data_IF_269602451755
#
_entry.id   IF_269602451755
#
_cell.length_a   1.000
_cell.length_b   1.000
_cell.length_c   1.000
_cell.angle_alpha   90.00
_cell.angle_beta   90.00
_cell.angle_gamma   90.00
#
_symmetry.space_group_name_H-M   'P 1'
#
loop_
_entity.id
_entity.type
_entity.pdbx_description
1 polymer ?
#
# COMPACT_ATOMS: atom_id res chain seq x y z
N UNK A 1 -4.94 59.14 -20.04
CA UNK A 1 -6.11 58.87 -19.00
C UNK A 1 -6.72 57.52 -19.14
N UNK A 2 -6.18 56.66 -17.65
CA UNK A 2 -6.97 55.74 -17.14
C UNK A 2 -6.25 54.37 -17.84
N UNK A 3 -5.96 53.08 -17.07
CA UNK A 3 -6.12 53.13 -15.71
C UNK A 3 -5.08 52.45 -14.96
N UNK A 4 -4.56 52.84 -13.80
CA UNK A 4 -3.48 51.44 -13.37
C UNK A 4 -3.92 50.72 -12.08
N UNK A 5 -3.67 49.04 -12.54
CA UNK A 5 -4.00 48.11 -12.20
C UNK A 5 -3.38 48.08 -10.29
N UNK A 6 -4.02 48.00 -9.44
CA UNK A 6 -3.59 47.90 -8.39
C UNK A 6 -3.24 46.38 -7.77
N UNK A 7 -1.83 46.47 -6.95
CA UNK A 7 -1.71 45.52 -6.61
C UNK A 7 -1.56 45.36 -5.02
N UNK A 8 -3.03 44.89 -4.29
CA UNK A 8 -3.07 44.82 -3.14
C UNK A 8 -3.42 43.30 -3.06
N UNK A 9 -3.15 42.30 -2.06
CA UNK A 9 -2.69 42.49 -0.67
C UNK A 9 -3.31 41.00 -0.18
N UNK A 10 -2.36 40.83 1.02
CA UNK A 10 -2.71 39.44 1.68
C UNK A 10 -1.56 38.39 2.44
N UNK A 11 -0.90 39.05 2.81
CA UNK A 11 -0.05 37.87 3.56
C UNK A 11 -0.58 37.70 4.99
N UNK A 12 -1.69 36.57 5.12
CA UNK A 12 -2.01 36.35 6.38
C UNK A 12 -1.04 35.21 7.18
N UNK A 13 -0.25 35.93 7.78
CA UNK A 13 0.93 35.04 8.84
C UNK A 13 -0.58 34.32 9.48
N UNK A 14 -0.55 32.97 9.43
CA UNK A 14 -1.25 32.00 10.60
C UNK A 14 -0.48 31.08 11.69
N UNK A 15 0.78 32.14 12.71
CA UNK A 15 1.30 31.64 13.99
C UNK A 15 -0.23 30.56 14.40
N UNK A 16 -0.23 29.33 15.10
CA UNK A 16 -0.55 28.42 15.75
C UNK A 16 1.00 27.28 16.64
N UNK A 17 1.29 27.51 17.07
CA UNK A 17 1.67 26.24 17.80
C UNK A 17 0.58 25.47 18.46
N UNK A 18 0.77 24.58 18.53
CA UNK A 18 -0.08 22.92 19.30
C UNK A 18 1.50 22.08 20.09
N UNK A 19 2.01 22.34 20.54
CA UNK A 19 2.49 21.14 21.35
C UNK A 19 1.42 20.03 21.45
N UNK A 20 1.80 18.84 21.36
CA UNK A 20 0.76 17.86 21.83
C UNK A 20 1.72 16.92 22.67
N UNK A 21 1.90 16.53 23.51
CA UNK A 21 2.89 15.68 24.49
C UNK A 21 2.10 14.37 24.04
N UNK A 22 3.81 13.83 24.20
CA UNK A 22 4.46 12.21 23.95
C UNK A 22 4.17 11.49 25.07
N UNK A 23 2.88 10.67 25.25
CA UNK A 23 2.56 9.69 26.05
C UNK A 23 3.16 8.62 25.51
N UNK A 24 4.34 7.98 25.85
CA UNK A 24 4.71 6.73 25.73
C UNK A 24 4.13 5.70 26.83
N UNK A 25 2.88 4.93 26.17
CA UNK A 25 2.40 3.77 26.81
C UNK A 25 3.45 2.09 26.22
N UNK A 26 4.16 1.90 26.89
CA UNK A 26 4.68 0.23 26.55
C UNK A 26 3.63 -0.45 27.35
N UNK A 27 3.23 -1.41 26.11
CA UNK A 27 2.27 -2.26 26.22
C UNK A 27 2.86 -3.57 25.55
N UNK A 28 3.41 -4.32 26.64
CA UNK A 28 4.06 -5.72 26.52
C UNK A 28 3.37 -6.44 25.77
N UNK A 29 4.21 -6.70 24.94
CA UNK A 29 3.58 -8.06 23.70
C UNK A 29 3.54 -9.79 24.83
N UNK A 30 2.32 -9.53 25.27
CA UNK A 30 2.06 -11.33 25.55
C UNK A 30 2.15 -12.10 24.77
N UNK A 31 3.01 -13.04 24.22
CA UNK A 31 3.01 -14.44 23.36
C UNK A 31 1.15 -14.81 23.76
N UNK A 32 0.52 -15.24 22.87
CA UNK A 32 -0.54 -16.33 22.96
C UNK A 32 -0.09 -17.56 21.97
N UNK A 33 0.31 -18.30 22.59
CA UNK A 33 0.90 -19.83 21.63
C UNK A 33 -0.47 -20.49 21.82
N UNK A 34 -1.07 -21.14 20.74
CA UNK A 34 -1.87 -22.46 20.28
C UNK A 34 -3.11 -22.59 21.35
N UNK A 35 -3.85 -22.87 20.09
CA UNK A 35 -4.55 -24.08 20.40
C UNK A 35 -5.77 -24.54 19.37
N UNK A 36 -5.23 -25.21 18.32
CA UNK A 36 -6.75 -25.89 17.18
C UNK A 36 -6.76 -27.10 17.42
N UNK A 37 -8.00 -27.30 17.89
CA UNK A 37 -8.84 -28.49 17.42
C UNK A 37 -10.26 -28.64 18.36
N UNK A 38 -11.58 -27.90 17.36
CA UNK A 38 -12.65 -28.51 18.54
C UNK A 38 -13.88 -28.12 16.89
N UNK A 39 -13.69 -28.94 16.15
CA UNK A 39 -15.19 -28.53 15.24
C UNK A 39 -16.22 -29.56 15.54
N UNK A 40 -16.60 -29.41 16.94
CA UNK A 40 -17.85 -29.74 17.63
C UNK A 40 -18.97 -28.54 16.53
N UNK A 41 -20.23 -29.53 15.90
CA UNK A 41 -21.30 -28.82 15.18
C UNK A 41 -21.94 -28.72 16.53
N UNK A 42 -22.36 -27.43 16.99
CA UNK A 42 -22.72 -27.21 18.33
C UNK A 42 -23.98 -26.76 17.75
N UNK A 43 -25.45 -27.67 17.93
CA UNK A 43 -26.36 -26.74 17.84
C UNK A 43 -26.69 -25.61 18.18
N UNK A 44 -26.98 -24.51 17.08
CA UNK A 44 -26.73 -22.93 18.36
C UNK A 44 -28.21 -22.90 18.80
N UNK A 45 -27.82 -22.16 20.06
CA UNK A 45 -29.04 -21.77 20.73
C UNK A 45 -29.90 -21.07 20.02
N UNK A 46 -31.21 -21.52 20.11
CA UNK A 46 -32.52 -20.79 19.19
C UNK A 46 -32.82 -19.24 19.94
N UNK A 47 -31.96 -19.24 20.87
CA UNK A 47 -32.27 -17.43 21.17
C UNK A 47 -31.26 -16.27 21.21
N UNK A 48 -30.47 -16.63 20.33
CA UNK A 48 -29.22 -15.47 20.36
C UNK A 48 -29.36 -14.46 19.73
N UNK A 49 -30.70 -14.84 18.79
CA UNK A 49 -31.25 -13.46 17.94
C UNK A 49 -31.59 -12.00 18.58
N UNK A 50 -31.96 -11.76 19.67
CA UNK A 50 -32.14 -10.60 20.59
C UNK A 50 -31.17 -9.89 20.77
N UNK A 51 -29.92 -10.28 20.52
CA UNK A 51 -28.84 -9.07 20.31
C UNK A 51 -28.09 -8.27 19.71
N UNK A 52 -29.10 -8.08 18.37
CA UNK A 52 -28.31 -7.55 17.36
C UNK A 52 -28.44 -6.34 17.34
N UNK A 53 -27.24 -5.56 17.07
CA UNK A 53 -27.24 -4.42 16.79
C UNK A 53 -28.70 -3.61 16.38
N UNK A 54 -29.27 -2.39 16.38
CA UNK A 54 -29.91 -1.39 15.79
C UNK A 54 -29.43 -1.06 14.62
N UNK A 55 -29.92 -1.59 13.47
CA UNK A 55 -29.65 -1.28 12.41
C UNK A 55 -30.30 0.48 12.03
N UNK A 56 -29.10 0.74 11.35
CA UNK A 56 -29.06 1.95 10.97
C UNK A 56 -29.95 2.77 9.73
N UNK A 57 -30.87 3.99 9.93
CA UNK A 57 -32.31 4.31 9.12
C UNK A 57 -31.35 3.89 7.29
N UNK A 58 -30.28 4.71 7.51
CA UNK A 58 -29.30 4.87 6.09
C UNK A 58 -28.95 3.35 5.27
N UNK A 59 -28.91 2.78 6.31
CA UNK A 59 -29.08 1.25 5.38
C UNK A 59 -29.80 0.62 5.27
N UNK A 60 -30.73 0.71 6.02
CA UNK A 60 -32.22 0.04 6.03
C UNK A 60 -32.72 0.52 4.89
N UNK A 61 -32.62 1.93 4.26
CA UNK A 61 -33.74 2.22 3.27
C UNK A 61 -32.84 1.76 2.23
N UNK A 62 -31.63 1.55 1.96
CA UNK A 62 -30.35 1.56 0.60
C UNK A 62 -30.61 0.18 0.63
N UNK A 63 -30.81 -0.97 1.46
CA UNK A 63 -31.39 -2.44 1.38
C UNK A 63 -32.73 -2.81 1.15
N UNK A 64 -33.71 -1.66 1.37
CA UNK A 64 -35.65 -1.68 1.14
C UNK A 64 -35.88 -1.21 -0.50
N UNK A 65 -34.48 0.06 -0.74
CA UNK A 65 -34.83 0.30 -2.24
C UNK A 65 -34.25 -0.66 -3.19
N UNK A 66 -33.08 -1.56 -2.84
CA UNK A 66 -32.87 -2.76 -3.76
C UNK A 66 -33.11 -3.76 -3.65
N UNK A 67 -34.26 -4.09 -2.58
CA UNK A 67 -34.48 -5.45 -2.52
C UNK A 67 -33.60 -6.31 -1.93
N UNK A 68 -32.87 -6.01 -1.06
CA UNK A 68 -31.24 -6.98 -0.20
C UNK A 68 -32.01 -7.45 0.82
N UNK A 69 -31.44 -8.97 0.76
CA UNK A 69 -31.82 -9.54 1.91
C UNK A 69 -30.79 -9.06 3.61
N UNK A 70 -32.25 -9.29 4.56
CA UNK A 70 -31.86 -8.78 6.08
C UNK A 70 -30.47 -9.39 6.51
N UNK A 71 -29.62 -10.84 5.89
CA UNK A 71 -28.60 -11.51 5.99
C UNK A 71 -27.54 -10.34 5.54
N UNK A 72 -27.72 -9.83 4.21
CA UNK A 72 -26.84 -8.74 3.98
C UNK A 72 -26.42 -7.33 4.47
N UNK A 73 -27.75 -6.75 4.94
CA UNK A 73 -27.99 -5.75 5.45
C UNK A 73 -27.44 -6.03 7.23
N UNK A 74 -27.65 -6.98 7.60
CA UNK A 74 -26.80 -7.24 8.73
C UNK A 74 -25.48 -7.09 9.34
N UNK A 75 -24.62 -7.71 8.00
CA UNK A 75 -23.55 -7.52 7.45
C UNK A 75 -22.75 -6.07 7.38
N UNK A 76 -23.86 -5.49 6.52
CA UNK A 76 -23.03 -4.41 5.96
C UNK A 76 -23.20 -3.46 7.27
N UNK A 77 -24.22 -3.37 8.18
CA UNK A 77 -24.33 -2.59 9.68
C UNK A 77 -23.09 -2.59 10.66
N UNK A 78 -22.61 -3.94 10.68
CA UNK A 78 -21.96 -3.83 11.52
C UNK A 78 -20.43 -3.80 10.99
N UNK A 79 -19.82 -3.74 9.39
CA UNK A 79 -19.27 -3.42 8.86
C UNK A 79 -19.16 -1.62 8.70
N UNK A 80 -20.15 -0.94 8.37
CA UNK A 80 -20.46 0.36 8.61
C UNK A 80 -20.06 1.06 9.82
N UNK A 81 -20.26 -0.25 10.90
CA UNK A 81 -20.39 0.79 12.66
C UNK A 81 -18.49 0.97 12.84
N UNK A 82 -18.12 -0.02 12.21
CA UNK A 82 -16.41 0.34 12.24
C UNK A 82 -15.33 0.90 11.85
N UNK A 83 -16.65 2.14 10.81
CA UNK A 83 -16.09 3.08 10.05
C UNK A 83 -16.52 4.32 10.00
N UNK A 84 -17.42 4.72 11.12
CA UNK A 84 -17.86 5.63 11.19
C UNK A 84 -17.35 7.05 10.63
N UNK A 85 -15.83 7.53 10.50
CA UNK A 85 -15.15 8.63 9.92
C UNK A 85 -15.38 9.03 8.42
N UNK A 86 -15.93 7.69 7.72
CA UNK A 86 -16.34 7.63 6.16
C UNK A 86 -17.39 6.86 5.71
N UNK A 87 -18.31 7.06 6.80
CA UNK A 87 -19.86 6.40 6.87
C UNK A 87 -20.72 6.74 5.50
N UNK A 88 -20.39 8.72 5.49
CA UNK A 88 -21.79 8.91 4.62
C UNK A 88 -20.99 8.99 3.18
N UNK A 89 -19.70 9.02 2.88
CA UNK A 89 -19.00 8.66 1.92
C UNK A 89 -19.23 7.67 1.03
N UNK A 90 -18.69 6.23 1.91
CA UNK A 90 -19.21 4.86 1.51
C UNK A 90 -20.44 5.00 1.61
N UNK A 91 -21.43 5.14 1.97
CA UNK A 91 -22.82 5.16 1.77
C UNK A 91 -23.13 5.34 0.34
N UNK A 92 -23.00 6.87 0.26
CA UNK A 92 -23.16 7.51 -1.46
C UNK A 92 -22.42 6.18 -2.10
N UNK A 93 -21.14 6.10 -2.26
CA UNK A 93 -20.43 5.63 -2.58
C UNK A 93 -21.56 4.11 -3.39
N UNK A 94 -22.03 3.28 -1.99
CA UNK A 94 -22.34 1.87 -2.24
C UNK A 94 -23.92 2.11 -2.95
N UNK A 95 -24.74 3.11 -2.73
CA UNK A 95 -25.88 3.67 -3.57
C UNK A 95 -25.61 3.81 -5.18
N UNK A 96 -24.34 4.52 -5.41
CA UNK A 96 -24.01 4.56 -6.73
C UNK A 96 -24.02 2.82 -7.82
N UNK A 97 -22.98 2.29 -6.70
CA UNK A 97 -22.70 1.26 -7.31
C UNK A 97 -23.90 0.12 -7.23
N UNK A 98 -25.09 0.50 -6.18
CA UNK A 98 -26.22 -0.16 -6.67
C UNK A 98 -27.33 -0.13 -7.85
N UNK A 99 -27.30 1.29 -7.62
CA UNK A 99 -28.33 1.84 -9.18
C UNK A 99 -27.29 1.74 -10.46
N UNK A 100 -26.28 1.26 -10.83
CA UNK A 100 -25.46 0.92 -11.87
C UNK A 100 -25.31 -0.43 -12.12
N UNK A 101 -25.33 -1.41 -11.10
CA UNK A 101 -25.08 -2.62 -10.92
C UNK A 101 -26.55 -3.70 -11.65
N UNK A 102 -26.43 -4.61 -12.42
CA UNK A 102 -28.33 -5.57 -12.45
C UNK A 102 -28.39 -6.23 -11.65
N UNK A 103 -27.35 -6.72 -10.58
CA UNK A 103 -27.76 -7.22 -9.09
C UNK A 103 -27.17 -7.30 -8.56
N UNK A 104 -28.11 -5.71 -7.80
CA UNK A 104 -27.33 -4.50 -6.80
C UNK A 104 -27.05 -6.04 -5.39
N UNK A 105 -27.94 -7.01 -4.70
CA UNK A 105 -27.37 -7.74 -3.82
C UNK A 105 -25.91 -8.30 -3.95
N UNK A 106 -25.36 -8.80 -5.25
CA UNK A 106 -24.41 -9.83 -5.43
C UNK A 106 -23.53 -8.75 -5.38
N UNK A 107 -23.14 -7.25 -5.90
CA UNK A 107 -22.24 -6.30 -5.95
C UNK A 107 -21.96 -5.74 -4.90
N UNK A 108 -23.36 -5.60 -3.82
CA UNK A 108 -23.11 -4.88 -2.26
C UNK A 108 -22.57 -5.93 -1.42
N UNK A 109 -22.57 -7.24 -1.83
CA UNK A 109 -21.86 -8.14 -1.05
C UNK A 109 -20.27 -8.39 -1.41
N UNK A 110 -20.00 -8.25 -2.30
CA UNK A 110 -18.30 -7.63 -2.75
C UNK A 110 -17.92 -6.28 -2.45
N UNK A 111 -18.80 -5.08 -2.67
CA UNK A 111 -18.53 -4.26 -2.11
C UNK A 111 -18.61 -4.04 -0.16
N UNK A 112 -19.13 -4.92 0.54
CA UNK A 112 -18.77 -5.35 2.09
C UNK A 112 -17.51 -6.09 2.23
N UNK A 113 -17.29 -6.90 1.28
CA UNK A 113 -15.84 -7.56 1.48
C UNK A 113 -14.89 -6.54 1.48
N UNK A 114 -14.94 -5.83 0.42
CA UNK A 114 -14.05 -5.01 0.20
C UNK A 114 -13.45 -4.06 1.33
N UNK A 115 -14.78 -3.37 1.75
CA UNK A 115 -15.31 -2.45 3.21
C UNK A 115 -13.94 -3.41 4.37
N UNK A 116 -14.86 -4.76 4.25
CA UNK A 116 -13.98 -5.61 6.04
C UNK A 116 -12.43 -5.29 5.70
N UNK A 117 -11.99 -5.33 4.32
CA UNK A 117 -10.41 -5.11 4.17
C UNK A 117 -9.83 -3.56 4.34
N UNK A 118 -10.53 -3.19 4.46
CA UNK A 118 -10.59 -1.24 4.09
C UNK A 118 -9.54 -1.04 2.55
N UNK A 119 -10.27 -2.00 1.91
CA UNK A 119 -9.78 -1.40 0.24
C UNK A 119 -10.89 -1.10 -0.82
N UNK A 120 -12.06 -1.03 0.07
CA UNK A 120 -13.16 0.26 -0.70
C UNK A 120 -12.52 1.46 -1.28
N UNK A 121 -12.56 1.65 -2.59
CA UNK A 121 -12.16 2.89 -3.22
C UNK A 121 -13.38 3.31 -3.45
N UNK A 122 -14.74 3.43 -2.99
CA UNK A 122 -15.82 4.14 -3.21
C UNK A 122 -16.46 3.80 -4.76
N UNK A 123 -17.14 4.18 -5.49
CA UNK A 123 -17.61 4.31 -6.38
C UNK A 123 -16.80 4.97 -8.07
N UNK A 124 -15.71 5.48 -7.67
CA UNK A 124 -15.45 6.83 -8.34
C UNK A 124 -13.74 5.72 -8.29
N UNK A 125 -13.63 5.61 -9.24
CA UNK A 125 -12.21 4.99 -10.00
C UNK A 125 -10.50 4.90 -9.06
N UNK A 126 -10.34 3.52 -8.68
CA UNK A 126 -8.99 3.74 -8.31
C UNK A 126 -7.91 4.14 -9.82
N UNK A 127 -7.50 5.03 -9.10
CA UNK A 127 -6.52 5.53 -10.17
C UNK A 127 -5.97 4.57 -11.42
N UNK A 128 -6.32 4.88 -12.70
CA UNK A 128 -6.28 3.83 -13.24
C UNK A 128 -4.10 3.97 -13.42
N UNK A 129 -3.81 4.77 -13.35
CA UNK A 129 -2.25 5.11 -12.98
C UNK A 129 -1.92 3.24 -11.50
N UNK A 130 -2.89 4.02 -10.43
CA UNK A 130 -3.00 2.84 -9.34
C UNK A 130 -3.47 1.19 -9.74
N UNK A 131 -4.15 0.93 -10.64
CA UNK A 131 -4.92 -0.16 -11.64
C UNK A 131 -4.06 -1.31 -11.81
N UNK A 132 -3.09 -0.07 -12.78
CA UNK A 132 -1.89 -0.52 -13.60
C UNK A 132 -1.01 -0.62 -13.07
N UNK A 133 -0.64 0.07 -11.52
CA UNK A 133 0.69 -0.38 -10.62
C UNK A 133 0.37 -1.52 -10.23
N UNK A 134 -1.26 -1.89 -9.38
CA UNK A 134 -1.52 -3.45 -8.58
C UNK A 134 -1.30 -4.30 -9.95
N UNK A 135 -1.71 -4.15 -10.90
CA UNK A 135 -1.77 -5.21 -12.15
C UNK A 135 -0.22 -5.70 -12.74
N UNK A 136 0.61 -4.50 -12.91
CA UNK A 136 2.27 -4.38 -13.14
C UNK A 136 2.89 -5.65 -12.07
N UNK A 137 2.66 -5.44 -11.05
CA UNK A 137 3.32 -5.85 -9.76
C UNK A 137 2.38 -6.67 -8.73
N UNK A 138 0.90 -7.37 -9.40
CA UNK A 138 0.24 -8.37 -9.13
C UNK A 138 0.32 -8.16 -7.57
N UNK A 139 -0.06 -6.73 -6.46
CA UNK A 139 -0.33 -6.25 -5.52
C UNK A 139 -1.35 -7.13 -4.72
N UNK A 140 -1.13 -7.95 -3.65
CA UNK A 140 -2.41 -8.32 -2.81
C UNK A 140 -2.92 -7.00 -2.32
N UNK A 141 -4.23 -7.19 -2.09
CA UNK A 141 -5.73 -6.74 -1.90
C UNK A 141 -5.27 -5.89 -0.52
N UNK A 142 -4.41 -6.28 0.77
CA UNK A 142 -3.90 -5.30 1.89
C UNK A 142 -2.99 -4.18 1.32
N UNK A 143 -1.78 -4.97 0.17
CA UNK A 143 -1.14 -3.91 0.16
C UNK A 143 -1.39 -2.94 -0.60
N UNK A 144 -2.24 -3.09 -1.48
CA UNK A 144 -3.28 -2.08 -2.52
C UNK A 144 -3.82 -0.76 -1.56
N UNK A 145 -4.38 -1.50 -0.68
CA UNK A 145 -5.19 -0.70 0.58
C UNK A 145 -4.34 0.54 1.02
N UNK A 146 -2.94 -0.13 1.37
CA UNK A 146 -2.29 0.22 2.24
C UNK A 146 -1.49 1.63 0.97
N UNK A 147 -1.33 0.82 -0.12
CA UNK A 147 -0.49 1.78 -1.01
C UNK A 147 -1.63 3.09 -1.45
N UNK A 148 -2.66 2.55 -1.79
CA UNK A 148 -4.11 3.75 -1.91
C UNK A 148 -4.05 4.92 -1.11
N UNK A 149 -3.58 4.47 0.10
CA UNK A 149 -4.62 5.25 1.59
C UNK A 149 -2.54 6.25 1.67
N UNK A 150 -1.60 5.89 1.28
CA UNK A 150 -0.79 6.05 1.41
C UNK A 150 -0.43 7.63 0.47
N UNK A 151 -0.65 6.85 -0.75
CA UNK A 151 -0.34 7.65 -2.13
C UNK A 151 -1.39 8.72 -2.35
N UNK A 152 -2.78 8.37 -1.67
CA UNK A 152 -3.39 9.70 -2.22
C UNK A 152 -3.89 10.50 -1.19
N UNK A 153 -3.21 10.75 0.10
CA UNK A 153 -2.45 11.65 0.94
C UNK A 153 -1.66 12.72 0.20
N UNK A 154 -1.44 12.34 -0.85
CA UNK A 154 -0.01 13.35 -0.90
C UNK A 154 -0.06 13.99 -2.52
N UNK A 155 0.51 14.85 -2.35
CA UNK A 155 0.55 15.72 -3.42
C UNK A 155 1.55 15.07 -4.89
N UNK A 156 2.74 14.65 -4.04
CA UNK A 156 3.57 14.20 -5.30
C UNK A 156 3.50 13.07 -5.28
N UNK A 157 2.20 12.30 -5.84
CA UNK A 157 2.01 11.15 -5.97
C UNK A 157 2.77 10.15 -7.13
N UNK A 158 2.64 10.79 -8.38
CA UNK A 158 3.91 10.48 -9.22
C UNK A 158 4.86 10.34 -9.28
N UNK A 159 5.97 10.74 -8.45
CA UNK A 159 7.34 10.58 -8.01
C UNK A 159 7.32 9.76 -6.90
N UNK A 160 6.33 9.62 -6.00
CA UNK A 160 6.30 8.59 -5.31
C UNK A 160 5.69 7.15 -5.73
N UNK A 161 5.45 6.98 -6.86
CA UNK A 161 4.90 5.59 -7.72
C UNK A 161 6.37 4.98 -8.41
N UNK A 162 6.65 6.19 -8.74
CA UNK A 162 8.21 5.99 -9.74
C UNK A 162 9.22 5.30 -9.18
N UNK A 163 9.30 6.24 -7.92
CA UNK A 163 10.24 5.45 -6.50
C UNK A 163 9.89 4.40 -6.33
N UNK A 164 8.35 3.98 -6.02
CA UNK A 164 8.37 2.52 -5.51
C UNK A 164 8.51 1.82 -6.55
N UNK A 165 7.98 2.03 -7.75
CA UNK A 165 8.49 0.97 -9.17
C UNK A 165 9.84 0.57 -9.25
N UNK A 166 10.53 1.70 -9.01
CA UNK A 166 12.80 1.53 -8.71
C UNK A 166 12.04 0.52 -7.93
N UNK A 167 11.80 0.04 -6.71
CA UNK A 167 12.36 -0.59 -5.50
C UNK A 167 11.44 -1.85 -5.74
N UNK A 168 10.39 -1.50 -6.59
CA UNK A 168 9.92 -3.32 -6.77
C UNK A 168 10.37 -3.99 -7.94
N UNK A 169 11.06 -3.80 -8.87
CA UNK A 169 11.66 -4.09 -10.20
C UNK A 169 12.46 -5.02 -9.88
N UNK A 170 13.34 -5.35 -8.81
CA UNK A 170 13.84 -6.79 -8.33
C UNK A 170 13.50 -7.05 -7.28
N UNK A 171 12.51 -6.95 -7.05
CA UNK A 171 11.75 -7.68 -6.12
C UNK A 171 11.10 -9.25 -5.90
N UNK A 172 11.57 -10.09 -5.31
CA UNK A 172 10.84 -11.37 -5.70
C UNK A 172 9.25 -11.39 -5.36
N UNK A 173 8.81 -10.61 -3.86
CA UNK A 173 7.84 -10.42 -3.85
C UNK A 173 7.24 -9.12 -3.24
N UNK A 174 6.42 -7.99 -4.56
CA UNK A 174 6.24 -6.90 -4.30
C UNK A 174 5.82 -6.16 -3.10
N UNK A 175 4.39 -7.25 -3.01
CA UNK A 175 3.31 -6.93 -1.89
C UNK A 175 3.91 -6.77 -0.65
N UNK A 176 4.75 -7.85 -0.23
CA UNK A 176 5.84 -7.81 0.77
C UNK A 176 6.88 -6.82 0.92
N UNK A 177 7.65 -6.12 0.41
CA UNK A 177 8.68 -5.51 -0.51
C UNK A 177 8.01 -4.10 -0.10
N UNK A 178 6.73 -3.50 -0.68
CA UNK A 178 6.06 -2.02 -0.73
C UNK A 178 5.80 -1.94 0.86
N UNK A 179 5.70 -2.45 1.69
CA UNK A 179 4.78 -2.86 3.08
C UNK A 179 5.88 -1.68 4.04
N UNK A 180 7.14 -2.01 3.98
CA UNK A 180 7.84 -1.06 4.48
C UNK A 180 8.46 -0.31 3.85
N UNK A 181 8.60 0.13 2.81
CA UNK A 181 8.23 1.51 2.13
C UNK A 181 7.20 2.86 2.20
N UNK A 182 5.84 1.70 2.23
CA UNK A 182 4.94 2.36 2.76
C UNK A 182 5.10 3.30 4.38
N UNK A 183 5.14 2.47 4.60
CA UNK A 183 5.45 2.44 6.17
C UNK A 183 6.54 3.83 6.39
N UNK A 184 7.95 3.94 5.84
CA UNK A 184 8.82 4.50 5.33
C UNK A 184 8.21 6.06 4.93
N UNK A 185 7.50 6.07 4.02
CA UNK A 185 7.23 7.12 3.32
C UNK A 185 5.43 8.19 4.04
N UNK A 186 5.20 7.00 4.96
CA UNK A 186 4.45 7.92 5.76
C UNK A 186 4.56 8.39 7.11
N UNK A 187 5.75 8.21 7.26
CA UNK A 187 6.62 8.60 8.18
C UNK A 187 7.76 9.89 8.08
N UNK A 188 8.47 9.54 7.04
CA UNK A 188 9.68 10.59 6.69
C UNK A 188 9.42 11.12 5.61
N UNK A 189 8.36 11.09 5.02
CA UNK A 189 7.72 11.56 3.83
C UNK A 189 8.11 11.52 2.43
N UNK A 190 9.89 10.95 2.63
CA UNK A 190 10.84 10.54 1.13
C UNK A 190 11.09 8.99 1.24
N UNK A 191 10.67 8.53 0.33
CA UNK A 191 11.16 7.02 0.23
C UNK A 191 12.93 6.93 0.23
N UNK A 192 13.16 6.06 1.09
CA UNK A 192 15.16 5.49 0.34
C UNK A 192 15.56 5.26 -0.10
N UNK A 193 16.61 6.21 -1.26
CA UNK A 193 17.41 5.44 -2.62
C UNK A 193 16.76 4.47 -2.71
N UNK A 194 16.93 3.95 -3.67
CA UNK A 194 16.80 2.95 -4.32
C UNK A 194 17.97 1.94 -4.27
N UNK A 195 18.19 0.64 -3.43
CA UNK A 195 19.73 -0.33 -3.23
C UNK A 195 20.02 0.08 -4.85
N UNK A 196 21.26 0.60 -5.04
CA UNK A 196 22.19 0.53 -6.54
C UNK A 196 22.24 -0.81 -6.62
N UNK A 197 21.64 -1.42 -7.85
CA UNK A 197 21.32 -2.70 -8.35
C UNK A 197 23.12 -3.02 -7.93
N UNK A 198 23.05 -3.98 -6.75
CA UNK A 198 24.31 -4.45 -6.34
C UNK A 198 25.16 -5.60 -7.45
N UNK A 199 23.85 -6.13 -8.37
CA UNK A 199 24.22 -7.11 -9.40
C UNK A 199 25.59 -5.87 -10.36
N UNK A 200 24.93 -4.60 -10.59
CA UNK A 200 26.03 -3.82 -11.58
C UNK A 200 26.89 -3.80 -10.71
N UNK A 201 27.56 -3.36 -9.65
CA UNK A 201 28.75 -3.17 -8.36
C UNK A 201 29.40 -4.75 -8.52
N UNK A 202 28.81 -5.61 -8.35
CA UNK A 202 29.32 -7.26 -8.55
C UNK A 202 29.74 -7.46 -9.92
N UNK A 203 28.82 -7.25 -11.39
CA UNK A 203 29.47 -7.15 -12.57
C UNK A 203 30.71 -6.04 -12.50
N UNK A 204 30.47 -5.22 -12.35
CA UNK A 204 31.96 -4.06 -12.46
C UNK A 204 32.90 -4.50 -11.32
N UNK A 205 33.09 -5.21 -10.53
CA UNK A 205 34.02 -5.77 -9.13
C UNK A 205 34.30 -7.35 -9.97
N UNK A 206 33.12 -8.04 -10.53
CA UNK A 206 33.60 -9.39 -11.06
C UNK A 206 34.99 -9.00 -12.41
N UNK A 207 34.43 -8.03 -13.61
CA UNK A 207 35.18 -7.61 -14.78
C UNK A 207 36.26 -7.02 -13.93
N UNK A 208 36.66 -6.25 -13.25
CA UNK A 208 37.79 -5.69 -12.50
C UNK A 208 38.97 -6.92 -12.15
N UNK A 209 38.38 -8.11 -11.37
CA UNK A 209 39.07 -9.12 -10.91
C UNK A 209 39.48 -10.02 -11.79
N UNK A 210 38.51 -10.34 -13.31
CA UNK A 210 38.90 -10.80 -14.02
C UNK A 210 40.34 -10.18 -14.92
N UNK A 211 40.03 -9.01 -15.40
CA UNK A 211 41.06 -7.70 -15.79
C UNK A 211 42.78 -7.69 -15.33
N UNK A 212 42.75 -7.72 -14.02
CA UNK A 212 44.03 -8.11 -13.11
C UNK A 212 44.45 -9.54 -13.13
N UNK A 213 43.91 -10.42 -13.18
CA UNK A 213 43.94 -12.19 -13.22
C UNK A 213 44.35 -11.91 -14.06
N UNK A 214 44.19 -11.50 -15.51
CA UNK A 214 45.37 -11.82 -17.03
C UNK A 214 46.49 -10.94 -17.05
N UNK A 215 46.54 -10.09 -16.43
CA UNK A 215 48.06 -9.21 -16.27
C UNK A 215 49.32 -9.96 -15.44
N UNK A 216 48.79 -10.53 -14.69
CA UNK A 216 49.71 -11.00 -13.27
C UNK A 216 50.67 -12.39 -14.47
N UNK A 217 49.89 -12.88 -15.51
CA UNK A 217 50.24 -14.39 -16.07
C UNK A 217 50.73 -13.84 -17.35
N UNK A 218 50.88 -12.59 -17.84
CA UNK A 218 52.06 -12.29 -18.94
C UNK A 218 53.31 -11.82 -18.89
N UNK A 219 54.01 -11.73 -17.56
CA UNK A 219 55.02 -11.59 -16.97
C UNK A 219 55.84 -12.18 -16.63
N UNK A 220 56.14 -13.42 -16.90
CA UNK A 220 56.77 -14.33 -16.43
C UNK A 220 57.35 -15.25 -17.34
N UNK A 221 57.70 -14.73 -18.59
CA UNK A 221 57.77 -15.67 -19.80
C UNK A 221 58.97 -15.18 -20.38
N UNK A 222 59.70 -13.88 -19.77
CA UNK A 222 60.95 -13.56 -20.65
C UNK A 222 62.45 -13.01 -19.88
N UNK A 223 62.96 -14.22 -19.35
CA UNK A 223 64.03 -13.64 -18.65
C UNK A 223 65.33 -14.74 -18.87
N UNK A 224 64.94 -16.02 -19.75
CA UNK A 224 65.77 -17.10 -20.49
C UNK A 224 66.90 -17.27 -21.42
N UNK A 225 66.64 -15.86 -21.81
CA UNK A 225 68.01 -16.07 -23.23
C UNK A 225 69.10 -14.89 -23.92
N UNK A 226 70.05 -15.05 -22.62
CA UNK A 226 71.32 -14.53 -23.25
C UNK A 226 72.16 -14.75 -22.23
N UNK A 227 72.60 -15.40 -21.82
CA UNK A 227 74.23 -15.64 -21.82
C UNK A 227 74.79 -16.93 -22.47
N UNK A 228 75.48 -16.01 -23.49
CA UNK A 228 76.80 -16.85 -24.17
C UNK A 228 77.52 -16.34 -25.37
N UNK A 229 78.32 -15.75 -25.40
CA UNK A 229 79.23 -15.38 -26.44
C UNK A 229 80.79 -14.71 -25.59
N UNK A 230 81.66 -16.02 -25.55
CA UNK A 230 83.07 -15.77 -25.01
C UNK A 230 83.60 -16.53 -25.89
N UNK A 231 84.41 -15.58 -26.50
CA UNK A 231 85.51 -16.33 -27.60
C UNK A 231 85.83 -15.13 -27.86
N UNK A 232 87.61 -14.66 -27.04
CA UNK A 232 88.40 -15.23 -27.53
C UNK A 232 89.50 -14.40 -29.10
#
# INVERSE_FOLDING_TARGET
>A
MSMANQASGGAAAVESDEEKEEKKETVASAGSSVAAKGRGKGKRAPNAEHCLPPILPEIDELCKKFAIEDKITRRLNDVMMTREDSFETDMKCLWEVCEQAKKPSGSLMVKIGELERGCFTGAGKLDQEMANFRSKFKLDDKALARFVDVVHRRNEKQEDMRQLERHLRNAANPSQAIMPLLSVLKKEGRLPSPDRDKDKDRDRARRYRSKSKSRSRSKKGDKKRKSRSRSR
#
